data_IF_112058818887
#
_entry.id   IF_112058818887
#
_cell.length_a   1.000
_cell.length_b   1.000
_cell.length_c   1.000
_cell.angle_alpha   90.00
_cell.angle_beta   90.00
_cell.angle_gamma   90.00
#
_symmetry.space_group_name_H-M   'P 1'
#
loop_
_entity.id
_entity.type
_entity.pdbx_description
1 polymer ?
#
# COMPACT_ATOMS: atom_id res chain seq x y z
N UNK A 1 -1.81 -31.19 18.88
CA UNK A 1 -2.49 -30.49 18.11
C UNK A 1 -2.15 -29.34 17.69
N UNK A 2 -0.77 -29.50 16.92
CA UNK A 2 -0.21 -28.20 16.16
C UNK A 2 -0.05 -28.44 14.56
N UNK A 3 -1.21 -29.52 14.04
CA UNK A 3 -1.03 -29.08 12.45
C UNK A 3 -2.01 -28.44 11.63
N UNK A 4 -2.81 -27.56 12.25
CA UNK A 4 -3.67 -26.80 11.62
C UNK A 4 -3.19 -25.77 11.67
N UNK A 5 -2.76 -24.65 12.25
CA UNK A 5 -2.10 -23.64 12.32
C UNK A 5 -0.79 -23.31 11.55
N UNK A 6 -0.15 -24.65 11.28
CA UNK A 6 1.30 -24.95 10.32
C UNK A 6 0.99 -24.44 8.81
N UNK A 7 -0.64 -25.04 8.50
CA UNK A 7 -0.89 -25.06 6.94
C UNK A 7 -0.98 -23.38 6.06
N UNK A 8 -0.65 -22.91 7.01
CA UNK A 8 -1.13 -21.68 6.26
C UNK A 8 0.04 -20.74 6.86
N UNK A 9 1.04 -21.08 7.52
CA UNK A 9 2.47 -20.59 7.73
C UNK A 9 3.79 -20.05 6.42
N UNK A 10 3.92 -19.08 6.14
CA UNK A 10 5.14 -19.12 5.35
C UNK A 10 5.91 -19.97 5.23
N UNK A 11 6.18 -20.17 5.85
CA UNK A 11 7.29 -21.58 6.00
C UNK A 11 6.95 -23.19 5.23
N UNK A 12 5.69 -22.72 4.72
CA UNK A 12 5.46 -24.40 4.17
C UNK A 12 5.04 -23.82 2.57
N UNK A 13 5.62 -23.03 1.43
CA UNK A 13 5.73 -22.70 0.46
C UNK A 13 7.36 -22.72 0.28
N UNK A 14 7.47 -23.66 -0.56
CA UNK A 14 8.83 -23.57 -1.60
C UNK A 14 9.11 -22.27 -2.33
N UNK A 15 8.92 -21.11 -1.98
CA UNK A 15 9.17 -20.17 -1.98
C UNK A 15 9.52 -19.09 -1.35
N UNK A 16 10.97 -18.95 -1.15
CA UNK A 16 11.67 -17.75 -0.51
C UNK A 16 11.62 -16.54 -1.17
N UNK A 17 11.28 -15.47 -0.02
CA UNK A 17 10.91 -13.84 -0.41
C UNK A 17 12.18 -13.73 -0.82
N UNK A 18 12.34 -13.28 -2.15
CA UNK A 18 13.43 -12.53 -2.60
C UNK A 18 13.98 -13.53 -3.90
N UNK A 19 13.39 -14.72 -4.19
CA UNK A 19 13.77 -15.60 -5.15
C UNK A 19 13.89 -14.90 -6.93
N UNK A 20 12.71 -14.41 -6.76
CA UNK A 20 12.62 -13.29 -8.51
C UNK A 20 13.99 -12.03 -8.16
N UNK A 21 14.82 -11.70 -7.20
CA UNK A 21 15.06 -10.65 -7.20
C UNK A 21 16.49 -10.52 -7.96
N UNK A 22 16.85 -9.75 -8.44
CA UNK A 22 18.03 -9.37 -9.72
C UNK A 22 19.39 -8.76 -8.45
N UNK A 23 19.65 -9.46 -7.62
CA UNK A 23 20.60 -9.31 -7.04
C UNK A 23 22.02 -8.98 -7.33
N UNK A 24 22.55 -7.59 -7.96
CA UNK A 24 23.62 -7.18 -8.37
C UNK A 24 24.27 -5.86 -7.76
N UNK A 25 25.72 -6.02 -7.54
CA UNK A 25 26.39 -4.83 -6.99
C UNK A 25 25.55 -4.59 -5.72
N UNK A 26 25.43 -5.71 -4.86
CA UNK A 26 24.68 -5.45 -3.27
C UNK A 26 23.36 -5.09 -3.40
N UNK A 27 22.81 -4.48 -4.85
CA UNK A 27 21.57 -3.88 -4.63
C UNK A 27 20.40 -5.13 -5.06
N UNK A 28 19.63 -5.26 -4.20
CA UNK A 28 18.34 -6.52 -4.22
C UNK A 28 17.18 -5.96 -4.95
N UNK A 29 17.26 -5.80 -6.26
CA UNK A 29 16.22 -5.29 -6.95
C UNK A 29 15.11 -6.18 -7.75
N UNK A 30 13.54 -5.50 -6.88
CA UNK A 30 12.75 -6.31 -7.13
C UNK A 30 11.73 -6.35 -8.33
N UNK A 31 12.43 -7.11 -9.30
CA UNK A 31 12.68 -7.29 -10.67
C UNK A 31 11.16 -7.80 -11.12
N UNK A 32 9.92 -7.34 -11.64
CA UNK A 32 9.64 -6.62 -12.93
C UNK A 32 9.03 -4.69 -12.41
N UNK A 33 8.46 -5.04 -11.11
CA UNK A 33 8.22 -3.48 -10.92
C UNK A 33 9.19 -2.51 -10.40
N UNK A 34 10.27 -2.52 -9.81
CA UNK A 34 11.21 -1.56 -10.11
C UNK A 34 11.63 -0.66 -11.42
N UNK A 35 12.03 -1.47 -12.25
CA UNK A 35 12.08 -1.49 -13.68
C UNK A 35 11.21 -0.34 -14.18
N UNK A 36 10.03 -0.84 -14.62
CA UNK A 36 8.88 -0.30 -15.11
C UNK A 36 8.11 0.87 -14.17
N UNK A 37 8.58 0.86 -13.19
CA UNK A 37 7.95 2.32 -12.41
C UNK A 37 8.97 3.31 -12.36
N UNK A 38 10.32 2.47 -12.45
CA UNK A 38 11.70 3.77 -12.77
C UNK A 38 11.60 4.80 -14.11
N UNK A 39 11.47 3.57 -15.20
CA UNK A 39 11.17 3.78 -16.68
C UNK A 39 10.08 4.70 -16.91
N UNK A 40 8.89 4.58 -16.16
CA UNK A 40 7.68 5.04 -16.34
C UNK A 40 7.93 6.67 -15.89
N UNK A 41 8.42 6.84 -14.37
CA UNK A 41 9.20 8.43 -14.06
C UNK A 41 10.13 8.85 -15.08
N UNK A 42 10.97 8.07 -15.29
CA UNK A 42 12.22 8.83 -16.35
C UNK A 42 11.46 9.46 -17.44
N UNK A 43 10.79 8.79 -18.24
CA UNK A 43 9.77 9.09 -19.16
C UNK A 43 9.33 10.21 -19.33
N UNK A 44 7.71 10.29 -17.94
CA UNK A 44 7.22 11.39 -17.55
C UNK A 44 7.96 13.04 -17.65
N UNK A 45 9.21 12.37 -17.06
CA UNK A 45 10.55 13.52 -16.22
C UNK A 45 10.87 13.82 -17.73
N UNK A 46 11.24 13.42 -18.60
CA UNK A 46 12.10 13.72 -19.91
C UNK A 46 10.73 14.72 -21.06
N UNK A 47 9.68 14.08 -21.08
CA UNK A 47 8.59 14.28 -21.91
C UNK A 47 8.25 15.94 -20.90
N UNK A 48 8.10 15.89 -19.62
CA UNK A 48 8.04 17.25 -19.31
C UNK A 48 9.00 18.59 -19.18
N UNK A 49 10.41 17.98 -19.54
CA UNK A 49 11.85 18.75 -19.69
C UNK A 49 11.34 19.36 -21.03
N UNK A 50 10.54 18.22 -22.05
CA UNK A 50 10.88 18.82 -23.64
C UNK A 50 10.01 19.86 -23.99
N UNK A 51 8.73 19.88 -23.05
CA UNK A 51 7.65 20.46 -23.63
C UNK A 51 7.45 21.62 -22.58
N UNK A 52 6.55 22.95 -23.36
CA UNK A 52 6.82 24.08 -23.09
C UNK A 52 5.81 24.24 -21.12
N UNK A 53 6.40 24.70 -19.94
CA UNK A 53 6.24 25.08 -18.60
C UNK A 53 4.57 24.91 -18.78
N UNK A 54 3.83 25.98 -19.80
CA UNK A 54 2.56 26.49 -19.72
C UNK A 54 1.71 25.37 -20.03
N UNK A 55 2.48 24.91 -21.49
CA UNK A 55 1.27 23.34 -21.54
C UNK A 55 1.29 22.35 -21.20
N UNK A 56 2.56 21.86 -20.41
CA UNK A 56 2.65 20.90 -19.32
C UNK A 56 1.58 21.35 -18.40
N UNK A 57 1.85 22.28 -17.60
CA UNK A 57 0.92 22.76 -16.72
C UNK A 57 -0.70 22.58 -16.94
N UNK A 58 -1.16 22.59 -18.04
CA UNK A 58 -2.51 23.28 -18.68
C UNK A 58 -3.00 21.73 -18.71
N UNK A 59 -2.15 20.69 -19.38
CA UNK A 59 -2.38 19.29 -19.60
C UNK A 59 -2.43 18.58 -18.38
N UNK A 60 -1.54 18.53 -17.63
CA UNK A 60 -1.77 17.92 -16.24
C UNK A 60 -2.81 18.69 -15.64
N UNK A 61 -3.19 20.05 -15.66
CA UNK A 61 -4.17 20.06 -14.41
C UNK A 61 -6.00 19.90 -15.53
N UNK A 62 -5.74 19.69 -16.64
CA UNK A 62 -7.23 19.08 -17.66
C UNK A 62 -6.89 17.65 -16.82
N UNK A 63 -6.02 16.67 -17.05
CA UNK A 63 -6.08 15.73 -16.53
C UNK A 63 -6.27 15.23 -15.18
N UNK A 64 -5.95 16.22 -14.17
CA UNK A 64 -5.89 16.60 -12.64
C UNK A 64 -8.07 16.78 -12.88
N UNK A 65 -8.37 17.54 -13.61
CA UNK A 65 -9.73 17.77 -13.08
C UNK A 65 -10.62 16.85 -13.85
N UNK A 66 -10.72 15.92 -14.78
CA UNK A 66 -11.35 15.20 -15.70
C UNK A 66 -10.90 14.13 -14.68
N UNK A 67 -9.92 13.44 -14.20
CA UNK A 67 -9.93 12.70 -12.71
C UNK A 67 -10.94 13.02 -11.62
N UNK A 68 -10.86 13.77 -10.98
CA UNK A 68 -11.69 14.59 -10.17
C UNK A 68 -13.30 14.44 -10.44
N UNK A 69 -13.83 14.78 -11.88
CA UNK A 69 -15.16 15.09 -12.40
C UNK A 69 -15.33 13.78 -12.30
N UNK A 70 -14.68 12.79 -13.14
CA UNK A 70 -15.32 11.37 -13.06
C UNK A 70 -15.30 10.48 -11.85
N UNK A 71 -14.34 11.17 -10.91
CA UNK A 71 -14.47 10.25 -9.60
C UNK A 71 -14.69 10.57 -8.49
N UNK A 72 -15.22 11.76 -8.31
CA UNK A 72 -15.48 12.77 -6.93
C UNK A 72 -16.67 11.97 -6.40
N UNK A 73 -18.00 11.36 -7.12
CA UNK A 73 -18.62 10.79 -6.25
C UNK A 73 -18.28 9.44 -5.80
N UNK A 74 -17.47 8.60 -6.84
CA UNK A 74 -17.04 7.24 -5.94
C UNK A 74 -16.12 7.41 -4.81
N UNK A 75 -15.22 8.48 -4.64
CA UNK A 75 -14.31 8.89 -3.56
C UNK A 75 -15.71 8.88 -2.59
N UNK A 76 -16.08 9.98 -2.61
CA UNK A 76 -16.98 10.33 -2.08
C UNK A 76 -17.49 9.51 -1.03
N UNK A 77 -18.54 8.97 -1.95
CA UNK A 77 -18.80 7.01 -1.34
C UNK A 77 -18.02 5.75 -0.77
N UNK A 78 -16.96 5.99 -1.69
CA UNK A 78 -15.75 4.94 -1.10
C UNK A 78 -15.82 5.49 0.67
N UNK A 79 -15.29 6.83 0.68
CA UNK A 79 -14.79 6.91 1.88
C UNK A 79 -15.73 7.33 3.44
N UNK A 80 -17.06 7.94 2.47
CA UNK A 80 -18.16 7.29 3.45
C UNK A 80 -18.42 5.73 3.73
N UNK A 81 -18.42 4.78 2.62
CA UNK A 81 -17.89 3.10 3.34
C UNK A 81 -17.04 2.84 3.91
N UNK A 82 -16.23 3.23 3.72
CA UNK A 82 -14.62 2.55 4.86
C UNK A 82 -15.02 3.24 6.31
N UNK A 83 -15.57 4.51 6.58
CA UNK A 83 -15.70 4.93 7.63
C UNK A 83 -16.77 4.04 8.37
N UNK A 84 -17.96 4.01 7.66
CA UNK A 84 -19.29 3.16 8.52
C UNK A 84 -18.72 1.59 8.74
N UNK A 85 -17.67 1.28 7.79
CA UNK A 85 -17.20 -0.07 7.67
C UNK A 85 -16.18 -0.43 8.88
N UNK A 86 -15.20 0.94 8.91
CA UNK A 86 -14.74 0.76 10.60
C UNK A 86 -15.32 0.50 11.54
N UNK A 87 -16.18 1.66 11.72
CA UNK A 87 -17.13 1.27 12.59
C UNK A 87 -17.67 -0.02 13.09
N UNK A 88 -18.66 -0.88 11.60
CA UNK A 88 -18.88 -2.17 11.61
C UNK A 88 -18.58 -2.56 12.63
N UNK A 89 -16.85 -2.72 11.84
CA UNK A 89 -15.73 -3.69 12.34
C UNK A 89 -15.40 -3.57 14.06
N UNK A 90 -15.60 -2.72 14.35
CA UNK A 90 -15.03 -2.06 15.59
C UNK A 90 -16.71 -2.46 16.40
N UNK A 91 -17.95 -2.36 16.24
CA UNK A 91 -18.70 -2.84 17.14
C UNK A 91 -18.99 -4.42 16.92
N UNK A 92 -18.94 -4.78 15.63
CA UNK A 92 -18.83 -6.53 15.36
C UNK A 92 -17.86 -7.59 16.45
N UNK A 93 -18.24 -8.23 16.17
CA UNK A 93 -17.54 -9.36 17.13
C UNK A 93 -16.24 -9.66 16.21
N UNK A 94 -15.86 -9.50 15.45
CA UNK A 94 -14.81 -9.12 14.41
C UNK A 94 -13.42 -8.52 14.80
N UNK A 95 -13.66 -6.82 15.39
CA UNK A 95 -13.38 -6.10 16.22
C UNK A 95 -12.65 -6.50 17.19
N UNK A 96 -13.04 -7.88 18.21
CA UNK A 96 -12.16 -8.56 19.37
C UNK A 96 -11.06 -9.65 18.72
N UNK A 97 -10.83 -9.64 16.85
CA UNK A 97 -9.59 -10.65 16.92
C UNK A 97 -8.40 -10.20 17.06
N UNK A 98 -7.94 -10.67 17.53
CA UNK A 98 -6.45 -10.13 17.66
C UNK A 98 -5.21 -10.45 16.33
N UNK A 99 -4.91 -9.72 15.82
CA UNK A 99 -3.85 -10.05 14.57
C UNK A 99 -2.33 -10.50 15.51
N UNK A 100 -2.00 -11.80 14.83
CA UNK A 100 -1.07 -12.43 15.04
C UNK A 100 -1.48 -13.95 15.96
N UNK A 101 -2.45 -13.84 16.06
CA UNK A 101 -3.39 -15.15 16.99
C UNK A 101 -3.80 -15.46 18.16
N UNK A 102 -5.05 -16.15 18.85
CA UNK A 102 -4.98 -16.11 20.09
C UNK A 102 -4.56 -15.67 20.91
N UNK A 103 -3.41 -16.21 21.27
CA UNK A 103 -2.19 -16.01 22.49
C UNK A 103 -1.22 -14.64 21.79
N UNK A 104 -1.43 -13.92 21.43
CA UNK A 104 -0.93 -12.70 20.99
C UNK A 104 -0.51 -11.35 21.91
N UNK A 105 0.26 -11.24 22.25
CA UNK A 105 0.88 -9.89 23.00
C UNK A 105 0.82 -8.50 22.48
N UNK A 106 0.47 -7.68 22.71
CA UNK A 106 1.09 -6.18 22.47
C UNK A 106 2.68 -6.46 22.54
N UNK A 107 3.54 -5.98 21.75
CA UNK A 107 4.70 -6.02 21.54
C UNK A 107 5.44 -4.52 22.11
N UNK A 108 4.24 -3.56 21.94
CA UNK A 108 4.42 -1.82 22.57
C UNK A 108 3.33 -2.02 23.79
N UNK A 109 3.68 -1.09 24.71
CA UNK A 109 2.50 -0.36 25.52
C UNK A 109 1.94 0.75 24.86
N UNK A 110 0.58 0.53 25.06
CA UNK A 110 -0.89 0.97 24.31
C UNK A 110 -0.01 2.76 24.21
N UNK A 111 1.00 3.32 24.87
CA UNK A 111 1.42 4.87 24.92
C UNK A 111 2.41 4.89 23.76
N UNK A 112 2.93 3.75 23.62
CA UNK A 112 4.41 3.94 22.82
C UNK A 112 4.02 3.73 21.11
N UNK A 113 3.14 2.88 21.13
CA UNK A 113 2.24 2.62 20.11
C UNK A 113 1.24 3.79 19.31
N UNK A 114 0.93 4.53 20.56
CA UNK A 114 -0.36 5.81 20.06
C UNK A 114 0.98 6.58 19.48
N UNK A 115 1.56 6.92 20.31
CA UNK A 115 3.51 7.95 19.54
C UNK A 115 3.72 7.52 17.97
N UNK A 116 3.66 5.92 18.19
CA UNK A 116 4.39 5.85 16.56
C UNK A 116 3.15 5.64 15.77
N UNK A 117 1.85 5.95 16.01
CA UNK A 117 0.84 6.71 14.89
C UNK A 117 0.80 8.72 14.44
N UNK A 118 1.95 9.39 15.19
CA UNK A 118 1.34 10.29 15.56
C UNK A 118 3.20 10.86 14.67
N UNK A 119 4.18 9.56 14.64
CA UNK A 119 5.79 10.01 13.97
C UNK A 119 5.61 10.07 12.79
N UNK A 120 4.43 9.63 12.17
CA UNK A 120 4.85 9.81 10.60
C UNK A 120 4.69 11.75 9.88
#
# INVERSE_FOLDING_TARGET
>A
MDNAAKKYSIDTTDYQVGQDNVQKWGFDIHNPVFGISAGLVILCLLSLLIVDPATARDALNGLRNSIIADFDLFFMWSTNFFIVFAIALLLSPLGKIRIGGKEARAEHSTLSWLSMLFRG
#
